data_IF_673487641211
#
_entry.id   IF_673487641211
#
_cell.length_a   1.000
_cell.length_b   1.000
_cell.length_c   1.000
_cell.angle_alpha   90.00
_cell.angle_beta   90.00
_cell.angle_gamma   90.00
#
_symmetry.space_group_name_H-M   'P 1'
#
loop_
_entity.id
_entity.type
_entity.pdbx_description
1 polymer ?
#
# COMPACT_ATOMS: atom_id res chain seq x y z
N UNK A 1 -6.69 27.80 -20.23
CA UNK A 1 -6.44 26.57 -19.52
C UNK A 1 -5.28 27.18 -18.82
N UNK A 2 -4.28 27.03 -19.98
CA UNK A 2 -2.58 27.07 -19.53
C UNK A 2 -2.20 28.31 -18.69
N UNK A 3 -2.84 29.79 -18.71
CA UNK A 3 -2.78 30.63 -17.73
C UNK A 3 -3.16 30.36 -16.22
N UNK A 4 -3.44 29.24 -15.88
CA UNK A 4 -4.06 29.18 -14.62
C UNK A 4 -2.66 28.12 -13.51
N UNK A 5 -2.54 26.52 -15.10
CA UNK A 5 -1.58 26.07 -14.54
C UNK A 5 -0.32 26.36 -15.22
N UNK A 6 0.33 27.34 -15.13
CA UNK A 6 1.56 27.13 -15.71
C UNK A 6 2.74 27.00 -15.12
N UNK A 7 2.95 26.14 -16.13
CA UNK A 7 4.33 24.66 -15.63
C UNK A 7 5.78 25.46 -15.45
N UNK A 8 6.15 27.02 -16.16
CA UNK A 8 7.14 27.85 -15.96
C UNK A 8 7.02 27.83 -13.92
N UNK A 9 6.14 28.81 -13.97
CA UNK A 9 6.53 29.35 -12.13
C UNK A 9 6.30 27.98 -11.59
N UNK A 10 5.78 26.45 -12.10
CA UNK A 10 5.93 25.70 -11.37
C UNK A 10 7.12 25.03 -10.94
N UNK A 11 7.97 24.53 -12.10
CA UNK A 11 8.96 24.07 -12.18
C UNK A 11 10.20 25.10 -11.75
N UNK A 12 10.05 26.72 -11.86
CA UNK A 12 10.77 27.20 -11.28
C UNK A 12 10.86 27.29 -9.42
N UNK A 13 9.93 27.35 -9.16
CA UNK A 13 9.70 26.84 -7.55
C UNK A 13 9.94 25.66 -7.28
N UNK A 14 9.56 24.51 -7.55
CA UNK A 14 10.27 23.60 -7.46
C UNK A 14 11.95 22.84 -7.94
N UNK A 15 12.66 23.94 -8.24
CA UNK A 15 13.93 24.20 -8.57
C UNK A 15 14.45 24.32 -7.36
N UNK A 16 13.76 24.91 -7.11
CA UNK A 16 14.24 25.65 -5.19
C UNK A 16 14.00 25.49 -4.28
N UNK A 17 12.84 24.68 -3.98
CA UNK A 17 11.69 24.17 -3.20
C UNK A 17 11.65 22.43 -2.98
N UNK A 18 11.92 21.88 -3.52
CA UNK A 18 11.73 20.32 -3.72
C UNK A 18 13.04 19.58 -2.21
N UNK A 19 12.22 18.69 -1.60
CA UNK A 19 12.42 18.00 -0.90
C UNK A 19 13.64 16.93 -1.17
N UNK A 20 15.23 17.02 -0.79
CA UNK A 20 15.96 16.42 -1.06
C UNK A 20 15.23 14.46 -0.93
N UNK A 21 14.97 13.74 -1.33
CA UNK A 21 14.63 12.48 -1.52
C UNK A 21 15.80 10.64 -2.18
N UNK A 22 15.42 10.08 -1.70
CA UNK A 22 16.76 8.94 -1.73
C UNK A 22 16.62 9.16 -3.10
N UNK A 23 14.70 8.68 -3.66
CA UNK A 23 14.07 8.41 -5.37
C UNK A 23 14.64 9.61 -5.98
N UNK A 24 15.13 10.83 -5.96
CA UNK A 24 15.00 11.88 -6.71
C UNK A 24 16.45 12.21 -7.14
N UNK A 25 17.48 10.98 -6.53
CA UNK A 25 18.79 11.31 -6.43
C UNK A 25 19.38 10.19 -7.70
N UNK A 26 18.60 9.61 -7.98
CA UNK A 26 18.72 8.84 -9.47
C UNK A 26 17.49 9.08 -10.63
N UNK A 27 18.08 8.45 -11.44
CA UNK A 27 17.14 7.93 -12.53
C UNK A 27 16.69 6.94 -13.46
N UNK A 28 17.35 5.70 -12.47
CA UNK A 28 17.48 4.36 -12.29
C UNK A 28 16.06 3.78 -12.38
N UNK A 29 15.16 3.70 -13.41
CA UNK A 29 13.77 3.30 -13.22
C UNK A 29 13.34 2.41 -12.37
N UNK A 30 14.27 1.28 -11.83
CA UNK A 30 13.86 0.42 -11.32
C UNK A 30 13.60 1.16 -9.84
N UNK A 31 14.28 2.22 -9.41
CA UNK A 31 14.47 2.39 -8.50
C UNK A 31 13.60 3.29 -7.93
N UNK A 32 13.52 4.38 -9.28
CA UNK A 32 11.57 5.59 -9.31
C UNK A 32 10.76 4.65 -9.02
N UNK A 33 10.45 3.45 -9.84
CA UNK A 33 9.42 2.66 -9.90
C UNK A 33 8.88 1.84 -8.56
N UNK A 34 9.75 1.72 -7.71
CA UNK A 34 10.17 1.04 -6.31
C UNK A 34 9.60 1.84 -5.50
N UNK A 35 9.96 3.56 -5.55
CA UNK A 35 9.65 4.51 -4.39
C UNK A 35 8.08 5.03 -4.77
N UNK A 36 7.54 4.77 -6.20
CA UNK A 36 6.66 5.10 -6.67
C UNK A 36 5.67 4.32 -6.26
N UNK A 37 5.67 2.80 -5.92
CA UNK A 37 5.07 1.29 -5.54
C UNK A 37 4.81 1.68 -3.79
N UNK A 38 5.55 2.19 -3.09
CA UNK A 38 5.87 2.07 -1.77
C UNK A 38 5.23 3.40 -1.55
N UNK A 39 5.31 4.82 -2.43
CA UNK A 39 4.74 6.02 -2.36
C UNK A 39 2.82 5.59 -1.89
N UNK A 40 2.41 4.76 -2.70
CA UNK A 40 1.10 4.43 -2.77
C UNK A 40 0.21 4.65 -1.44
N UNK A 41 -0.50 5.25 -1.01
CA UNK A 41 -1.15 5.47 0.11
C UNK A 41 -0.23 5.22 1.69
N UNK A 42 0.77 5.62 1.25
CA UNK A 42 2.03 5.65 2.34
C UNK A 42 2.90 6.93 2.53
N UNK A 43 2.85 7.48 3.37
CA UNK A 43 3.60 8.49 3.45
C UNK A 43 4.85 8.67 3.76
N UNK A 44 5.86 10.05 2.63
CA UNK A 44 6.99 10.09 2.60
C UNK A 44 7.91 9.36 3.89
N UNK A 45 7.70 10.17 4.98
CA UNK A 45 8.94 9.74 6.25
C UNK A 45 8.53 8.44 6.39
N UNK A 46 7.60 7.76 5.99
CA UNK A 46 7.61 6.50 6.64
C UNK A 46 8.50 5.39 5.13
N UNK A 47 8.26 5.75 4.07
CA UNK A 47 8.67 5.08 3.18
C UNK A 47 10.32 5.40 2.92
N UNK A 48 10.94 5.79 3.39
CA UNK A 48 12.42 6.11 2.97
C UNK A 48 13.18 4.99 3.70
N UNK A 49 12.74 4.69 5.00
CA UNK A 49 13.66 3.42 5.62
C UNK A 49 12.93 2.02 4.77
N UNK A 50 12.52 1.81 4.26
CA UNK A 50 11.88 1.10 3.74
C UNK A 50 12.74 0.92 2.63
N UNK A 51 12.72 1.93 1.71
CA UNK A 51 13.35 2.11 0.06
C UNK A 51 14.85 1.94 0.38
N UNK A 52 15.20 2.44 1.48
CA UNK A 52 16.78 2.47 1.90
C UNK A 52 17.15 0.89 2.13
N UNK A 53 16.65 0.24 2.72
CA UNK A 53 16.98 -1.17 2.80
C UNK A 53 16.59 -1.97 1.66
N UNK A 54 15.70 -2.06 1.22
CA UNK A 54 15.02 -2.50 -0.26
C UNK A 54 16.07 -2.91 -1.29
N UNK A 55 16.35 -0.93 -1.48
CA UNK A 55 17.53 -1.05 -2.23
C UNK A 55 19.16 -1.24 -2.15
N UNK A 56 19.24 -1.53 -0.81
CA UNK A 56 20.62 -2.19 -0.48
C UNK A 56 20.51 -3.80 -0.79
N UNK A 57 18.88 -4.38 -0.57
CA UNK A 57 19.07 -5.97 -0.24
C UNK A 57 18.66 -6.08 -1.99
N UNK A 58 18.34 -5.32 -2.75
CA UNK A 58 17.62 -5.79 -3.97
C UNK A 58 18.20 -4.38 -4.93
N UNK A 59 19.34 -4.50 -5.50
CA UNK A 59 19.84 -3.81 -6.03
C UNK A 59 19.01 -2.67 -7.21
N UNK A 60 18.94 -3.76 -8.05
CA UNK A 60 18.10 -4.17 -9.12
C UNK A 60 16.74 -4.65 -9.42
N UNK A 61 16.32 -4.41 -10.76
CA UNK A 61 14.92 -5.12 -11.08
C UNK A 61 15.16 -6.81 -10.49
N UNK A 62 16.19 -7.43 -11.21
CA UNK A 62 16.66 -9.16 -11.11
C UNK A 62 17.09 -9.47 -9.76
N UNK A 63 17.64 -8.63 -9.22
CA UNK A 63 17.88 -9.10 -7.95
C UNK A 63 16.40 -9.49 -6.96
N UNK A 64 15.82 -8.30 -7.62
CA UNK A 64 14.63 -8.64 -6.81
C UNK A 64 13.87 -9.61 -7.13
N UNK A 65 13.83 -10.12 -8.10
CA UNK A 65 12.95 -11.13 -9.66
C UNK A 65 13.29 -12.22 -8.83
N UNK A 66 14.86 -12.36 -8.22
CA UNK A 66 15.06 -13.34 -7.98
C UNK A 66 15.18 -14.05 -6.64
N UNK A 67 14.51 -12.87 -5.62
CA UNK A 67 14.44 -13.36 -4.65
C UNK A 67 13.16 -14.23 -3.95
N UNK A 68 13.80 -15.19 -3.24
CA UNK A 68 12.64 -15.56 -2.46
C UNK A 68 11.03 -14.83 -1.54
N UNK A 69 10.25 -15.25 -2.27
CA UNK A 69 8.74 -14.30 -1.60
C UNK A 69 8.74 -13.87 -0.03
N UNK A 70 9.06 -15.05 0.45
CA UNK A 70 9.07 -14.69 1.94
C UNK A 70 10.39 -13.85 2.90
N UNK A 71 11.29 -13.41 1.91
CA UNK A 71 12.49 -12.52 2.34
C UNK A 71 11.33 -11.19 1.78
N UNK A 72 11.03 -11.20 0.26
CA UNK A 72 10.93 -9.92 -0.17
C UNK A 72 9.12 -9.13 0.97
N UNK A 73 8.18 -9.93 1.10
CA UNK A 73 7.17 -9.85 1.94
C UNK A 73 7.39 -9.45 3.26
N UNK A 74 8.87 -9.95 4.22
CA UNK A 74 9.24 -9.81 5.14
C UNK A 74 9.74 -8.32 5.31
N UNK A 75 10.69 -8.03 4.13
CA UNK A 75 11.21 -6.95 4.53
C UNK A 75 9.72 -5.65 3.83
N UNK A 76 8.93 -6.06 3.21
CA UNK A 76 7.55 -5.01 3.14
C UNK A 76 6.88 -5.18 4.29
N UNK A 77 6.93 -6.03 5.40
CA UNK A 77 6.13 -6.17 6.83
C UNK A 77 6.26 -4.74 7.29
N UNK A 78 4.78 -4.05 7.58
CA UNK A 78 4.84 -2.76 7.93
C UNK A 78 4.17 -1.75 7.15
N UNK A 79 4.81 -2.01 5.92
CA UNK A 79 3.91 -1.03 4.83
C UNK A 79 2.45 -0.92 4.90
N UNK A 80 2.34 -2.02 4.75
CA UNK A 80 0.61 -2.29 4.67
C UNK A 80 0.29 -2.62 2.71
N UNK A 81 -1.01 -2.89 2.45
CA UNK A 81 -1.19 -2.33 1.43
C UNK A 81 -0.84 -4.14 -0.05
N UNK A 82 -0.42 -5.28 0.77
CA UNK A 82 0.56 -6.30 0.47
C UNK A 82 0.42 -6.64 -0.99
N UNK A 83 -0.57 -6.53 -1.66
CA UNK A 83 -0.84 -6.76 -3.39
C UNK A 83 0.00 -5.78 -3.96
N UNK A 84 0.81 -4.66 -3.44
CA UNK A 84 1.65 -4.05 -3.84
C UNK A 84 3.18 -4.67 -4.39
N UNK A 85 3.24 -5.08 -2.95
CA UNK A 85 4.52 -6.29 -2.78
C UNK A 85 4.63 -7.23 -3.80
N UNK A 86 3.11 -8.16 -3.94
CA UNK A 86 2.97 -9.02 -4.87
C UNK A 86 3.29 -8.79 -5.72
N UNK A 87 2.41 -7.56 -6.63
CA UNK A 87 2.52 -7.16 -8.15
C UNK A 87 3.70 -6.75 -8.22
N UNK A 88 4.55 -5.87 -7.65
CA UNK A 88 5.70 -5.80 -7.82
C UNK A 88 7.06 -6.80 -8.20
N UNK A 89 6.68 -7.78 -7.05
CA UNK A 89 7.65 -8.51 -7.30
C UNK A 89 7.73 -9.91 -8.75
N UNK A 90 6.24 -9.93 -8.84
CA UNK A 90 5.33 -10.53 -10.13
C UNK A 90 6.21 -9.65 -11.43
N UNK A 91 5.82 -8.32 -11.15
CA UNK A 91 6.38 -7.17 -12.31
C UNK A 91 7.76 -7.49 -12.46
N UNK A 92 8.13 -7.20 -11.54
CA UNK A 92 9.80 -7.60 -11.69
C UNK A 92 10.53 -8.87 -12.81
N UNK A 93 10.05 -9.95 -12.32
CA UNK A 93 10.21 -11.40 -12.53
C UNK A 93 9.55 -11.47 -14.12
N UNK A 94 8.39 -10.54 -14.65
CA UNK A 94 8.39 -10.34 -15.97
C UNK A 94 9.40 -9.46 -16.61
N UNK A 95 10.05 -8.45 -15.98
CA UNK A 95 11.29 -7.61 -16.23
C UNK A 95 12.52 -8.55 -16.76
N UNK A 96 12.88 -9.40 -15.57
CA UNK A 96 13.95 -10.32 -15.85
C UNK A 96 13.63 -11.17 -16.76
N UNK A 97 12.45 -11.95 -16.70
CA UNK A 97 12.24 -13.13 -18.22
C UNK A 97 11.86 -12.43 -19.54
N UNK A 98 11.37 -11.33 -19.66
CA UNK A 98 10.63 -10.64 -21.08
C UNK A 98 11.61 -9.72 -21.29
N UNK A 99 12.42 -8.59 -20.36
CA UNK A 99 13.02 -7.71 -20.80
C UNK A 99 14.50 -7.55 -20.74
N UNK A 100 14.95 -8.70 -20.45
CA UNK A 100 16.20 -9.26 -20.06
C UNK A 100 16.84 -8.04 -18.69
N UNK A 101 15.86 -7.80 -17.54
CA UNK A 101 16.16 -6.95 -16.06
C UNK A 101 16.09 -5.49 -16.50
N UNK A 102 15.56 -5.24 -17.67
CA UNK A 102 15.41 -3.85 -18.05
C UNK A 102 14.06 -2.82 -17.79
N UNK A 103 14.01 -2.47 -17.14
CA UNK A 103 12.70 -1.91 -17.12
C UNK A 103 11.89 -1.33 -18.67
N UNK A 104 10.78 -1.40 -19.06
CA UNK A 104 10.51 -1.18 -20.19
C UNK A 104 10.48 0.63 -20.27
N UNK A 105 10.96 0.92 -21.66
CA UNK A 105 10.87 2.45 -21.45
C UNK A 105 10.31 2.76 -22.52
N UNK A 106 8.76 2.49 -22.95
CA UNK A 106 7.72 2.71 -23.53
C UNK A 106 6.67 2.64 -22.54
N UNK A 107 5.46 3.70 -22.84
CA UNK A 107 4.38 3.20 -21.87
C UNK A 107 3.91 2.55 -22.14
N UNK A 108 3.48 2.01 -22.98
CA UNK A 108 2.69 0.55 -23.44
C UNK A 108 3.23 -0.80 -23.05
N UNK A 109 4.53 -0.80 -23.14
CA UNK A 109 5.44 -2.20 -22.50
C UNK A 109 4.85 -2.07 -20.90
N UNK A 110 5.14 -0.75 -20.37
CA UNK A 110 5.20 -0.72 -19.35
C UNK A 110 4.52 -1.13 -18.78
N UNK A 111 2.79 -0.22 -19.45
CA UNK A 111 1.72 -0.61 -19.02
C UNK A 111 0.93 -2.11 -18.51
N UNK A 112 1.96 -2.97 -19.44
CA UNK A 112 1.34 -4.22 -19.56
C UNK A 112 2.32 -5.38 -18.68
N UNK A 113 2.89 -4.54 -17.06
CA UNK A 113 3.51 -4.86 -16.24
C UNK A 113 2.68 -5.06 -15.24
N UNK A 114 2.49 -6.03 -14.44
CA UNK A 114 1.50 -6.37 -13.24
C UNK A 114 1.68 -5.36 -12.39
N UNK A 115 0.12 -4.42 -12.05
CA UNK A 115 0.02 -3.51 -10.64
C UNK A 115 1.00 -1.95 -12.03
N UNK A 116 1.07 -2.23 -12.77
CA UNK A 116 1.12 -0.82 -13.55
C UNK A 116 -0.05 -0.27 -13.74
N UNK A 117 -0.48 0.61 -12.83
CA UNK A 117 -1.84 1.92 -13.17
C UNK A 117 -1.54 2.70 -14.09
N UNK A 118 -2.39 3.31 -14.86
CA UNK A 118 -2.13 5.29 -15.22
C UNK A 118 -1.16 6.26 -14.58
N UNK A 119 -1.33 6.14 -13.21
CA UNK A 119 -0.42 6.90 -12.37
C UNK A 119 0.79 6.77 -12.61
N UNK A 120 1.12 4.96 -11.95
CA UNK A 120 2.41 4.74 -12.00
C UNK A 120 3.07 4.52 -13.51
N UNK A 121 2.41 4.61 -14.52
CA UNK A 121 3.17 4.45 -15.75
C UNK A 121 3.26 6.06 -16.47
N UNK A 122 2.27 6.97 -16.30
CA UNK A 122 2.65 8.11 -16.28
C UNK A 122 4.03 8.59 -15.21
N UNK A 123 4.17 8.42 -13.95
CA UNK A 123 4.55 8.96 -12.69
C UNK A 123 6.67 8.16 -13.52
N UNK A 124 6.63 7.40 -13.38
CA UNK A 124 7.65 6.75 -14.26
C UNK A 124 8.39 6.70 -15.48
N UNK A 125 7.26 6.43 -16.39
CA UNK A 125 8.19 6.64 -17.63
C UNK A 125 8.06 8.76 -18.40
N UNK A 126 7.86 9.34 -16.98
CA UNK A 126 8.09 11.08 -17.18
C UNK A 126 9.23 10.75 -16.63
N UNK A 127 9.57 10.59 -15.33
CA UNK A 127 10.72 10.70 -14.47
C UNK A 127 11.69 9.88 -14.61
N UNK A 128 12.00 8.63 -15.16
CA UNK A 128 12.82 8.03 -15.46
C UNK A 128 13.30 8.12 -17.23
N UNK A 129 12.46 8.47 -18.23
CA UNK A 129 12.42 7.98 -19.70
C UNK A 129 12.63 9.31 -20.19
N UNK A 130 11.27 10.30 -19.59
CA UNK A 130 11.20 11.48 -20.35
C UNK A 130 9.55 11.98 -20.63
N UNK A 131 9.13 10.99 -21.02
CA UNK A 131 7.93 10.91 -21.52
C UNK A 131 6.76 12.17 -21.18
N UNK A 132 6.47 12.78 -22.15
CA UNK A 132 5.43 13.74 -21.70
C UNK A 132 3.82 13.14 -21.40
N UNK A 133 3.77 12.82 -20.23
CA UNK A 133 2.72 12.26 -19.59
C UNK A 133 2.57 12.57 -18.35
N UNK A 134 1.13 13.05 -18.25
CA UNK A 134 1.18 13.73 -16.98
C UNK A 134 0.47 12.67 -15.94
N UNK A 135 1.02 12.58 -14.89
CA UNK A 135 0.75 11.54 -14.07
C UNK A 135 -0.02 12.33 -12.16
N UNK A 136 -1.27 11.43 -12.03
CA UNK A 136 -2.11 12.60 -11.45
C UNK A 136 -2.64 11.51 -10.24
N UNK A 137 -1.86 11.99 -9.25
CA UNK A 137 -2.30 11.14 -7.99
C UNK A 137 -3.32 12.16 -6.90
N UNK A 138 -3.07 12.04 -5.40
CA UNK A 138 -3.97 12.31 -4.33
C UNK A 138 -4.03 14.12 -4.44
N UNK A 139 -2.76 14.31 -4.25
CA UNK A 139 -2.42 15.53 -4.16
C UNK A 139 -2.33 16.56 -5.87
N UNK A 140 -2.24 16.17 -6.82
CA UNK A 140 -2.75 16.17 -7.75
C UNK A 140 -4.23 16.38 -8.47
N UNK A 141 -4.84 15.56 -8.07
CA UNK A 141 -6.41 15.90 -7.85
C UNK A 141 -6.52 17.26 -6.99
N UNK A 142 -5.97 17.38 -5.95
CA UNK A 142 -6.33 18.50 -4.97
C UNK A 142 -5.90 19.70 -5.10
N UNK A 143 -4.77 20.04 -5.71
CA UNK A 143 -4.43 21.41 -6.06
C UNK A 143 -5.70 21.50 -7.70
N UNK A 144 -5.56 20.16 -8.42
CA UNK A 144 -5.84 21.03 -9.56
C UNK A 144 -7.60 21.41 -9.23
N UNK A 145 -8.08 20.50 -8.57
CA UNK A 145 -9.79 20.79 -8.50
C UNK A 145 -9.75 22.03 -7.58
N UNK A 146 -8.65 22.40 -6.80
CA UNK A 146 -8.60 23.95 -6.10
C UNK A 146 -8.25 25.00 -7.00
N UNK A 147 -7.67 24.57 -8.30
CA UNK A 147 -6.78 26.08 -9.04
C UNK A 147 -8.22 26.18 -10.04
N UNK A 148 -9.34 24.66 -10.28
CA UNK A 148 -9.93 25.63 -11.20
C UNK A 148 -11.84 25.28 -10.91
N UNK A 149 -11.56 25.25 -9.15
CA UNK A 149 -13.19 25.11 -8.49
C UNK A 149 -13.62 24.12 -9.01
N UNK A 150 -13.62 22.98 -9.18
CA UNK A 150 -14.29 21.85 -9.83
C UNK A 150 -15.01 21.44 -8.30
N UNK A 151 -16.50 21.95 -8.80
CA UNK A 151 -17.62 21.97 -7.39
C UNK A 151 -18.17 19.95 -7.25
N UNK A 152 -17.74 19.07 -8.10
CA UNK A 152 -18.48 17.88 -8.60
C UNK A 152 -17.22 17.31 -7.71
N UNK A 153 -18.07 15.96 -7.24
CA UNK A 153 -17.44 14.93 -6.44
C UNK A 153 -16.23 14.78 -7.72
N UNK A 154 -15.20 14.12 -6.35
CA UNK A 154 -13.70 14.29 -7.44
C UNK A 154 -13.50 12.97 -7.72
N UNK A 155 -14.17 11.81 -7.60
CA UNK A 155 -14.14 10.48 -8.09
C UNK A 155 -14.96 10.04 -9.23
N UNK A 156 -15.92 11.47 -9.51
CA UNK A 156 -16.70 11.49 -10.76
C UNK A 156 -16.23 10.96 -12.09
N UNK A 157 -16.85 10.44 -13.06
CA UNK A 157 -15.26 10.62 -14.47
C UNK A 157 -15.94 12.18 -14.96
N UNK A 158 -16.38 12.53 -15.06
CA UNK A 158 -16.49 13.93 -15.70
C UNK A 158 -15.33 14.99 -14.77
N UNK A 159 -15.09 14.95 -13.19
CA UNK A 159 -14.18 15.29 -12.53
C UNK A 159 -12.83 15.07 -12.77
N UNK A 160 -12.75 13.78 -12.92
CA UNK A 160 -11.58 12.68 -13.08
C UNK A 160 -10.99 13.32 -14.57
N UNK A 161 -11.74 13.49 -15.65
CA UNK A 161 -11.69 13.81 -17.01
C UNK A 161 -11.00 15.34 -16.72
N UNK A 162 -11.98 16.23 -16.56
CA UNK A 162 -11.41 17.51 -16.09
C UNK A 162 -10.33 17.60 -15.91
N UNK A 163 -9.66 17.06 -14.32
CA UNK A 163 -8.33 17.00 -13.85
C UNK A 163 -7.26 16.32 -14.78
N UNK A 164 -7.49 15.30 -15.16
CA UNK A 164 -6.60 14.65 -16.13
C UNK A 164 -6.45 15.68 -17.65
N UNK A 165 -7.53 16.32 -18.49
CA UNK A 165 -7.12 17.40 -18.97
C UNK A 165 -6.14 18.62 -19.38
N UNK A 166 -6.55 19.25 -17.44
CA UNK A 166 -6.00 20.53 -17.32
C UNK A 166 -4.40 20.00 -17.16
N UNK A 167 -4.17 18.62 -16.69
CA UNK A 167 -2.87 18.41 -16.53
C UNK A 167 -2.15 17.87 -17.95
N UNK A 168 -2.80 17.32 -18.25
CA UNK A 168 -2.65 16.76 -20.30
C UNK A 168 -1.82 18.13 -20.74
N UNK A 169 -2.60 19.63 -20.81
CA UNK A 169 -2.63 20.41 -21.41
C UNK A 169 -1.64 21.60 -20.72
N UNK A 170 -0.99 21.08 -19.46
CA UNK A 170 0.34 21.88 -18.81
C UNK A 170 1.49 20.42 -18.45
N UNK A 171 1.35 19.86 -18.80
CA UNK A 171 2.50 19.00 -18.71
C UNK A 171 4.15 19.65 -19.75
N UNK A 172 4.83 19.58 -19.21
CA UNK A 172 6.34 20.30 -19.91
C UNK A 172 6.72 18.97 -20.75
N UNK A 173 6.90 19.64 -21.95
CA UNK A 173 7.30 18.32 -22.87
C UNK A 173 9.12 18.63 -22.91
N UNK A 174 9.78 19.34 -22.03
CA UNK A 174 10.97 19.39 -21.94
C UNK A 174 11.12 19.17 -20.24
N UNK A 175 10.51 18.69 -19.82
CA UNK A 175 10.68 18.33 -18.00
C UNK A 175 9.93 17.69 -17.78
N UNK A 176 8.55 16.90 -18.41
CA UNK A 176 7.78 16.20 -17.71
C UNK A 176 7.96 15.55 -16.70
N UNK A 177 9.02 15.08 -15.96
CA UNK A 177 9.52 14.02 -14.95
C UNK A 177 8.74 15.41 -13.48
N UNK A 178 10.12 16.36 -13.92
CA UNK A 178 9.97 17.48 -12.97
C UNK A 178 8.67 18.04 -12.83
N UNK A 179 7.95 18.30 -14.03
CA UNK A 179 6.54 18.92 -13.68
C UNK A 179 5.13 17.84 -12.85
N UNK A 180 5.50 16.65 -12.70
CA UNK A 180 5.05 15.79 -12.47
C UNK A 180 5.17 15.80 -10.56
N UNK A 181 6.86 15.47 -10.37
CA UNK A 181 6.86 15.64 -9.32
C UNK A 181 7.00 16.45 -8.56
N UNK A 182 6.70 17.94 -9.14
CA UNK A 182 6.57 19.55 -8.86
C UNK A 182 4.86 19.93 -8.20
N UNK A 183 4.10 18.75 -8.68
CA UNK A 183 2.89 19.11 -8.76
C UNK A 183 2.63 18.13 -7.34
N UNK A 184 3.31 17.10 -7.60
CA UNK A 184 2.97 16.29 -6.36
C UNK A 184 3.39 17.37 -4.92
N UNK A 185 4.72 17.40 -5.37
CA UNK A 185 5.40 18.68 -4.03
C UNK A 185 4.56 20.12 -3.82
N UNK A 186 4.06 20.53 -4.54
CA UNK A 186 3.04 21.31 -4.49
C UNK A 186 1.58 21.13 -3.74
N UNK A 187 1.50 19.87 -3.76
CA UNK A 187 0.38 19.55 -2.98
C UNK A 187 0.97 19.09 -1.65
N UNK A 188 1.88 18.29 -1.55
CA UNK A 188 1.98 17.37 -0.53
C UNK A 188 2.90 18.85 0.53
N UNK A 189 2.92 20.08 0.06
CA UNK A 189 3.89 20.71 0.93
C UNK A 189 3.28 21.70 1.10
N UNK A 190 2.19 22.70 0.55
CA UNK A 190 1.70 24.25 0.31
C UNK A 190 0.47 24.06 -0.06
N UNK A 191 -0.17 23.08 -0.56
CA UNK A 191 -1.15 22.94 -1.06
C UNK A 191 -2.19 21.63 -0.26
N UNK A 192 -1.88 21.90 0.73
CA UNK A 192 -2.31 20.65 1.87
C UNK A 192 -3.83 20.73 2.19
N UNK A 193 -4.28 19.73 2.47
CA UNK A 193 -5.34 18.95 2.74
C UNK A 193 -6.43 20.56 3.55
N UNK A 194 -5.91 20.94 4.94
CA UNK A 194 -5.91 22.01 5.59
C UNK A 194 -5.12 23.24 5.82
N UNK A 195 -5.48 24.06 5.79
CA UNK A 195 -4.51 25.42 5.77
C UNK A 195 -3.54 25.28 4.93
N UNK A 196 -3.79 25.42 4.08
CA UNK A 196 -2.79 25.93 2.61
C UNK A 196 -2.36 26.87 2.88
N UNK A 197 -1.14 26.78 2.64
CA UNK A 197 -0.45 28.06 2.19
C UNK A 197 -0.01 28.44 0.87
N UNK A 198 -1.04 29.71 0.66
CA UNK A 198 -1.31 30.07 -0.65
C UNK A 198 -0.59 31.07 -0.26
N UNK A 199 0.00 31.82 0.44
CA UNK A 199 1.05 32.79 0.16
C UNK A 199 2.07 32.45 -0.57
N UNK A 200 2.96 31.16 -0.06
CA UNK A 200 3.65 30.71 -1.07
C UNK A 200 3.65 29.60 -1.73
N UNK A 201 2.26 29.59 -2.37
CA UNK A 201 2.03 29.29 -3.76
C UNK A 201 2.46 29.57 -5.00
N UNK A 202 3.14 29.47 -5.88
CA UNK A 202 3.43 29.71 -7.04
C UNK A 202 2.24 30.14 -8.39
N UNK A 203 1.09 29.37 -7.76
CA UNK A 203 0.20 29.29 -8.58
C UNK A 203 -0.81 30.17 -8.01
N UNK A 204 -1.02 31.14 -6.96
CA UNK A 204 -2.00 32.06 -6.17
C UNK A 204 -2.37 32.32 -6.95
N UNK A 205 -1.87 33.27 -8.47
CA UNK A 205 -2.66 34.67 -8.90
C UNK A 205 -3.92 33.77 -9.62
N UNK A 206 -4.06 32.51 -10.19
CA UNK A 206 -4.64 32.09 -11.43
C UNK A 206 -5.35 30.88 -9.76
N UNK A 207 -5.26 30.58 -8.88
CA UNK A 207 -6.31 29.70 -8.22
C UNK A 207 -7.98 30.29 -8.05
N UNK A 208 -8.69 29.58 -8.87
CA UNK A 208 -10.29 30.37 -8.31
C UNK A 208 -10.62 29.75 -6.79
N UNK A 209 -10.31 28.86 -6.14
CA UNK A 209 -10.56 28.11 -4.83
C UNK A 209 -10.01 29.16 -4.00
N UNK A 210 -8.89 29.88 -4.08
CA UNK A 210 -8.15 30.95 -3.33
C UNK A 210 -8.86 32.11 -3.73
N UNK A 211 -9.34 32.96 -4.56
CA UNK A 211 -9.99 33.99 -5.20
C UNK A 211 -11.61 33.71 -4.34
N UNK A 212 -12.02 33.18 -4.06
CA UNK A 212 -13.31 32.39 -3.33
C UNK A 212 -13.18 32.44 -2.28
N UNK A 213 -12.08 32.09 -1.53
CA UNK A 213 -11.72 31.80 -0.15
C UNK A 213 -12.80 30.41 0.48
N UNK A 214 -12.53 29.01 -0.60
CA UNK A 214 -12.80 28.11 -0.97
C UNK A 214 -12.30 27.29 -0.38
N UNK A 215 -10.37 26.87 -0.29
CA UNK A 215 -9.70 25.83 -0.67
C UNK A 215 -9.91 24.40 0.03
N UNK A 216 -10.33 24.81 1.07
CA UNK A 216 -10.85 23.72 1.76
C UNK A 216 -12.56 23.22 1.48
N UNK A 217 -12.72 23.39 1.21
CA UNK A 217 -13.93 22.76 -0.07
C UNK A 217 -13.46 21.39 -0.63
N UNK A 218 -12.82 22.16 -1.68
CA UNK A 218 -12.27 21.11 -2.82
C UNK A 218 -11.07 20.20 -2.17
N UNK A 219 -10.89 18.91 -3.14
CA UNK A 219 -11.80 18.66 -3.36
C UNK A 219 -12.91 17.55 -2.89
N UNK A 220 -14.34 17.96 -3.84
CA UNK A 220 -15.78 17.35 -2.86
C UNK A 220 -15.31 16.10 -2.99
N UNK A 221 -15.70 15.41 -1.60
CA UNK A 221 -15.80 14.11 -1.52
C UNK A 221 -16.81 13.51 -1.69
N UNK A 222 -17.34 12.23 -2.18
CA UNK A 222 -18.39 11.73 -1.83
C UNK A 222 -18.81 10.99 -0.58
N UNK A 223 -19.51 10.63 -0.42
CA UNK A 223 -20.13 10.37 0.90
C UNK A 223 -19.17 8.97 1.19
N UNK A 224 -18.70 9.03 2.88
CA UNK A 224 -18.69 7.72 3.53
C UNK A 224 -19.51 6.60 3.86
N UNK A 225 -18.94 5.89 2.93
CA UNK A 225 -19.96 4.51 3.26
C UNK A 225 -19.71 4.31 4.82
N UNK A 226 -20.37 3.49 5.73
CA UNK A 226 -20.26 2.86 7.25
C UNK A 226 -19.19 2.04 6.76
N UNK A 227 -18.17 1.88 7.70
CA UNK A 227 -17.25 0.50 7.84
C UNK A 227 -17.14 -0.52 8.55
N UNK A 228 -17.20 -1.32 8.14
CA UNK A 228 -18.20 -2.59 8.75
C UNK A 228 -16.63 -3.11 9.53
N UNK A 229 -17.14 -3.39 10.40
CA UNK A 229 -16.60 -4.23 11.87
C UNK A 229 -16.54 -5.90 11.74
N UNK A 230 -15.50 -6.29 11.61
CA UNK A 230 -15.54 -7.89 11.66
C UNK A 230 -14.94 -8.74 12.59
N UNK A 231 -15.87 -9.82 13.41
CA UNK A 231 -15.15 -10.34 14.40
C UNK A 231 -14.41 -11.33 14.08
N UNK A 232 -13.25 -11.97 14.58
CA UNK A 232 -12.64 -12.96 14.05
C UNK A 232 -12.20 -13.50 15.30
N UNK A 233 -12.29 -14.82 15.70
CA UNK A 233 -11.40 -15.91 16.30
C UNK A 233 -10.53 -16.54 15.75
N UNK A 234 -9.31 -16.16 16.76
CA UNK A 234 -8.12 -17.07 16.57
C UNK A 234 -7.46 -17.93 17.42
N UNK A 235 -7.02 -19.20 17.10
CA UNK A 235 -6.46 -19.97 18.15
C UNK A 235 -5.05 -20.37 17.91
N UNK A 236 -4.21 -20.12 19.50
CA UNK A 236 -3.57 -20.36 19.98
C UNK A 236 -3.11 -22.21 20.12
N UNK A 237 -2.80 -22.98 18.69
CA UNK A 237 -2.57 -24.59 19.83
C UNK A 237 -1.22 -24.65 19.88
N UNK A 238 -0.97 -25.03 21.20
CA UNK A 238 0.58 -25.25 21.97
C UNK A 238 0.80 -27.01 21.38
N UNK A 239 1.83 -27.38 21.65
CA UNK A 239 2.22 -28.42 21.72
C UNK A 239 3.53 -28.71 21.14
N UNK A 240 4.56 -29.54 22.55
CA UNK A 240 5.53 -29.29 22.86
C UNK A 240 6.51 -27.62 22.95
N UNK A 241 5.64 -26.75 23.70
CA UNK A 241 6.55 -25.73 23.76
C UNK A 241 6.38 -24.76 22.22
N UNK A 242 5.81 -25.46 21.34
CA UNK A 242 5.83 -24.18 19.90
C UNK A 242 4.29 -24.28 19.80
N UNK A 243 4.05 -23.41 19.04
CA UNK A 243 2.50 -22.99 18.69
C UNK A 243 2.27 -22.76 17.04
N UNK A 244 1.09 -23.21 16.88
CA UNK A 244 0.55 -23.54 15.50
C UNK A 244 0.53 -22.29 14.23
N UNK A 245 1.31 -22.27 13.01
CA UNK A 245 0.78 -20.98 12.95
C UNK A 245 0.88 -21.86 11.15
N UNK A 246 -0.45 -20.89 10.59
CA UNK A 246 -0.35 -21.28 8.84
C UNK A 246 -0.02 -20.50 7.99
N UNK A 247 0.15 -20.18 6.69
CA UNK A 247 0.65 -19.40 5.94
C UNK A 247 -0.87 -19.24 4.97
N UNK A 248 -0.88 -17.72 4.70
CA UNK A 248 -2.41 -17.69 3.74
C UNK A 248 -2.42 -17.70 2.55
N UNK A 249 -3.40 -18.09 1.87
CA UNK A 249 -3.30 -18.66 0.59
C UNK A 249 -2.55 -17.81 -0.53
N UNK A 250 -1.99 -18.34 -1.77
CA UNK A 250 -1.36 -16.99 -2.60
C UNK A 250 -2.03 -15.97 -3.21
N UNK A 251 -3.72 -16.07 -3.04
CA UNK A 251 -4.22 -15.01 -3.50
C UNK A 251 -5.51 -14.60 -2.09
N UNK A 252 -6.01 -13.38 -2.36
CA UNK A 252 -6.72 -12.58 -1.59
C UNK A 252 -6.39 -11.75 -0.66
N UNK A 253 -6.93 -11.36 0.77
CA UNK A 253 -6.60 -10.72 1.44
C UNK A 253 -5.55 -11.38 2.46
N UNK A 254 -4.29 -10.12 2.42
CA UNK A 254 -2.45 -10.62 3.17
C UNK A 254 -2.39 -11.87 2.86
N UNK A 255 -2.42 -11.77 1.15
CA UNK A 255 -1.68 -13.21 0.66
C UNK A 255 -0.13 -13.30 1.29
N UNK A 256 -0.41 -15.27 1.11
CA UNK A 256 1.54 -15.09 1.69
C UNK A 256 1.59 -14.91 2.59
N UNK A 257 0.83 -14.23 3.60
CA UNK A 257 1.66 -14.02 5.21
C UNK A 257 1.67 -14.87 5.97
N UNK A 258 1.77 -15.20 7.04
CA UNK A 258 1.85 -15.81 8.13
C UNK A 258 0.79 -15.25 9.32
N UNK A 259 -0.55 -16.45 9.99
CA UNK A 259 -1.10 -16.08 10.95
C UNK A 259 -1.44 -17.01 12.00
N UNK A 260 -2.20 -17.00 12.81
CA UNK A 260 -2.87 -17.87 13.97
C UNK A 260 -3.74 -18.35 13.15
N UNK A 261 -4.44 -19.96 12.67
CA UNK A 261 -5.38 -20.39 12.80
C UNK A 261 -6.88 -19.63 13.21
N UNK A 262 -7.90 -19.74 12.18
CA UNK A 262 -8.69 -18.83 12.43
C UNK A 262 -9.59 -18.35 11.50
N UNK A 263 -10.46 -17.41 11.80
CA UNK A 263 -11.36 -17.41 11.04
C UNK A 263 -12.69 -16.29 11.72
N UNK A 264 -13.30 -15.58 10.36
CA UNK A 264 -14.27 -14.70 11.09
C UNK A 264 -15.49 -15.47 11.48
N UNK A 265 -15.99 -15.04 12.64
CA UNK A 265 -17.41 -15.23 13.01
C UNK A 265 -18.39 -14.84 12.25
N UNK A 266 -18.74 -15.69 11.83
CA UNK A 266 -20.62 -15.26 11.07
C UNK A 266 -21.48 -15.15 12.08
N UNK A 267 -22.55 -14.71 11.30
CA UNK A 267 -23.77 -13.89 11.99
C UNK A 267 -24.37 -15.39 12.52
N UNK A 268 -24.87 -15.63 14.09
CA UNK A 268 -25.33 -16.56 14.73
C UNK A 268 -23.81 -17.23 15.33
N UNK A 269 -23.01 -17.45 14.93
CA UNK A 269 -22.02 -18.25 15.47
C UNK A 269 -21.16 -17.50 17.04
N UNK A 270 -21.02 -18.31 17.99
CA UNK A 270 -19.81 -17.93 18.55
C UNK A 270 -18.74 -18.08 18.29
N UNK A 271 -17.81 -17.82 19.20
CA UNK A 271 -16.15 -17.73 18.88
C UNK A 271 -15.89 -19.19 18.92
N UNK A 272 -16.28 -19.84 19.49
CA UNK A 272 -16.28 -21.20 19.18
C UNK A 272 -16.64 -22.63 18.54
N UNK A 273 -17.82 -21.89 17.92
CA UNK A 273 -18.12 -22.42 16.19
C UNK A 273 -17.08 -21.96 15.41
N UNK A 274 -16.57 -20.81 15.51
CA UNK A 274 -15.92 -19.93 14.22
C UNK A 274 -14.84 -20.90 14.31
N UNK A 275 -14.02 -20.95 15.20
CA UNK A 275 -12.56 -21.77 15.27
C UNK A 275 -12.65 -23.16 14.88
N UNK A 276 -14.29 -23.83 15.76
CA UNK A 276 -14.78 -25.22 14.82
C UNK A 276 -14.24 -25.57 13.17
N UNK A 277 -15.39 -24.73 13.15
CA UNK A 277 -15.67 -24.91 11.44
C UNK A 277 -14.05 -24.62 10.89
N UNK A 278 -13.49 -23.39 11.15
CA UNK A 278 -12.49 -23.06 10.38
C UNK A 278 -11.45 -23.66 10.15
N UNK A 279 -10.91 -24.17 11.54
CA UNK A 279 -9.72 -25.07 11.73
C UNK A 279 -10.01 -26.74 11.22
N UNK A 280 -11.83 -27.06 10.93
CA UNK A 280 -11.52 -28.22 10.43
C UNK A 280 -12.01 -28.22 9.13
N UNK A 281 -12.03 -26.70 8.82
CA UNK A 281 -12.06 -26.68 7.02
C UNK A 281 -10.78 -26.65 6.61
N UNK A 282 -9.59 -25.53 7.36
CA UNK A 282 -8.25 -25.26 7.04
C UNK A 282 -7.53 -26.40 7.33
N UNK A 283 -7.23 -27.13 8.31
CA UNK A 283 -6.28 -27.80 9.01
C UNK A 283 -6.94 -29.19 9.12
N UNK A 284 -8.00 -29.53 8.95
CA UNK A 284 -8.64 -31.11 9.68
C UNK A 284 -8.64 -31.42 10.69
N UNK A 285 -9.14 -30.35 11.88
CA UNK A 285 -8.52 -30.67 13.37
C UNK A 285 -9.75 -29.71 13.85
N UNK A 286 -10.61 -30.23 15.05
CA UNK A 286 -11.52 -29.65 16.04
C UNK A 286 -10.64 -29.39 17.18
N UNK A 287 -10.62 -27.76 17.46
CA UNK A 287 -10.01 -27.50 18.87
C UNK A 287 -11.37 -27.58 19.59
N UNK A 288 -10.36 -28.32 21.13
CA UNK A 288 -10.72 -27.65 22.45
C UNK A 288 -10.59 -26.13 22.56
N UNK A 289 -11.27 -25.52 22.69
CA UNK A 289 -11.30 -23.85 22.66
C UNK A 289 -11.00 -23.92 24.23
N UNK A 290 -9.86 -23.08 25.00
CA UNK A 290 -9.26 -22.86 26.13
C UNK A 290 -9.86 -21.17 26.57
N UNK A 291 -9.14 -20.76 27.24
CA UNK A 291 -8.98 -19.65 27.76
C UNK A 291 -9.01 -18.52 26.63
N UNK A 292 -9.48 -17.06 26.64
CA UNK A 292 -9.79 -16.11 25.85
C UNK A 292 -8.17 -15.35 26.59
N UNK A 293 -6.86 -15.69 25.53
CA UNK A 293 -5.48 -14.95 25.61
C UNK A 293 -5.82 -12.88 25.58
N UNK A 294 -6.53 -13.26 24.39
CA UNK A 294 -6.45 -11.03 24.58
C UNK A 294 -7.56 -11.28 23.06
N UNK A 295 -7.45 -9.57 22.88
CA UNK A 295 -8.08 -9.10 21.88
C UNK A 295 -7.58 -8.02 21.71
N UNK A 296 -7.43 -7.53 19.73
CA UNK A 296 -6.93 -6.00 19.54
C UNK A 296 -7.91 -5.82 18.65
N UNK A 297 -8.49 -4.83 18.17
CA UNK A 297 -8.73 -3.76 17.11
C UNK A 297 -7.79 -3.39 16.33
N UNK A 298 -8.25 -4.06 14.67
CA UNK A 298 -7.39 -3.01 13.98
C UNK A 298 -8.02 -2.54 12.53
N UNK A 299 -7.58 -1.76 12.13
CA UNK A 299 -8.50 -0.96 10.82
C UNK A 299 -7.93 -1.19 9.56
N UNK A 300 -8.26 -1.85 8.42
CA UNK A 300 -8.34 -1.40 7.74
C UNK A 300 -8.64 -0.43 6.38
N UNK A 301 -8.31 -0.03 5.65
CA UNK A 301 -9.10 0.98 4.72
C UNK A 301 -10.55 1.14 4.71
N UNK A 302 -11.00 -0.01 4.77
CA UNK A 302 -12.23 -0.64 3.96
C UNK A 302 -13.35 -0.94 5.02
N UNK A 303 -12.83 -1.47 6.31
CA UNK A 303 -13.42 -2.24 7.21
C UNK A 303 -12.71 -2.24 8.39
N UNK A 304 -13.04 -2.79 9.50
CA UNK A 304 -12.19 -3.04 10.59
C UNK A 304 -12.59 -4.54 11.38
N UNK A 305 -11.34 -5.47 11.75
CA UNK A 305 -11.62 -6.44 12.43
C UNK A 305 -11.31 -6.47 14.09
N UNK A 306 -11.86 -7.22 15.17
CA UNK A 306 -12.16 -7.11 15.99
C UNK A 306 -11.25 -8.95 16.20
N UNK A 307 -9.97 -9.19 16.53
CA UNK A 307 -9.35 -9.82 16.68
C UNK A 307 -9.43 -10.69 18.05
N UNK A 308 -9.73 -12.05 18.46
CA UNK A 308 -9.90 -12.46 19.46
C UNK A 308 -9.04 -14.11 19.68
N UNK A 309 -8.14 -14.03 20.52
CA UNK A 309 -6.89 -15.32 20.68
C UNK A 309 -6.99 -15.86 21.53
N UNK A 310 -7.40 -16.94 21.42
CA UNK A 310 -7.75 -18.37 22.21
C UNK A 310 -6.80 -19.37 22.72
N UNK A 311 -6.25 -19.62 23.46
CA UNK A 311 -5.86 -20.88 23.69
C UNK A 311 -6.23 -22.20 23.55
N UNK A 312 -5.79 -22.82 22.34
CA UNK A 312 -6.62 -24.66 22.09
C UNK A 312 -5.43 -25.29 22.31
N UNK A 313 -6.70 -26.85 22.66
CA UNK A 313 -5.87 -27.86 22.50
C UNK A 313 -6.45 -28.66 21.19
N UNK A 314 -5.60 -29.51 20.43
CA UNK A 314 -6.07 -30.10 19.34
C UNK A 314 -5.88 -31.71 20.06
N UNK A 315 -7.46 -32.67 19.74
CA UNK A 315 -7.44 -34.04 20.50
C UNK A 315 -7.76 -34.47 19.17
N UNK A 316 -6.38 -35.39 18.83
CA UNK A 316 -6.47 -36.55 17.88
C UNK A 316 -6.31 -36.17 16.32
N UNK A 317 -5.53 -36.91 15.70
CA UNK A 317 -4.91 -36.29 14.23
C UNK A 317 -3.81 -35.11 14.72
N UNK A 318 -2.81 -34.83 13.55
CA UNK A 318 -2.08 -33.59 13.27
C UNK A 318 -2.42 -32.69 12.56
N UNK A 319 -2.67 -31.51 13.17
CA UNK A 319 -2.69 -30.01 11.98
C UNK A 319 -2.49 -30.64 10.58
N UNK A 320 -2.89 -30.45 9.56
CA UNK A 320 -2.87 -30.69 7.96
C UNK A 320 -3.23 -29.66 7.18
N UNK A 321 -2.47 -28.59 6.42
CA UNK A 321 -3.22 -27.88 5.67
C UNK A 321 -3.96 -28.67 4.47
N UNK A 322 -5.46 -28.55 4.66
CA UNK A 322 -6.19 -29.41 3.53
C UNK A 322 -6.35 -28.36 1.92
N UNK A 323 -5.81 -27.52 1.86
CA UNK A 323 -5.38 -26.60 0.86
C UNK A 323 -4.03 -26.22 0.23
N UNK A 324 -2.91 -27.59 0.78
CA UNK A 324 -1.80 -27.15 0.85
C UNK A 324 -1.09 -26.10 0.91
N UNK A 325 -1.28 -25.37 1.88
CA UNK A 325 -0.62 -23.96 2.43
C UNK A 325 0.46 -24.71 3.80
N UNK A 326 1.88 -24.16 3.25
CA UNK A 326 2.51 -24.38 5.10
C UNK A 326 1.75 -24.32 6.13
N UNK A 327 2.03 -25.07 6.65
CA UNK A 327 1.80 -25.02 8.34
C UNK A 327 3.32 -25.47 9.03
N UNK A 328 3.37 -24.73 9.84
CA UNK A 328 4.73 -24.83 11.30
C UNK A 328 4.11 -24.61 12.85
N UNK A 329 5.13 -25.47 13.02
CA UNK A 329 5.39 -25.23 14.65
C UNK A 329 6.64 -24.42 15.33
N UNK A 330 6.23 -22.95 15.20
CA UNK A 330 7.57 -22.12 16.26
C UNK A 330 7.53 -21.83 17.21
N UNK A 331 8.55 -21.80 17.85
CA UNK A 331 8.38 -20.89 19.25
C UNK A 331 8.33 -19.54 19.35
N UNK A 332 8.05 -19.11 20.23
CA UNK A 332 7.07 -17.43 20.36
C UNK A 332 8.36 -16.72 20.04
N UNK A 333 9.94 -16.93 19.85
CA UNK A 333 10.55 -16.37 20.06
C UNK A 333 11.05 -16.48 17.94
N UNK A 334 10.57 -17.17 17.28
CA UNK A 334 10.37 -17.08 15.95
C UNK A 334 9.30 -16.52 15.27
N UNK A 335 8.15 -15.75 15.92
CA UNK A 335 7.23 -15.16 15.77
C UNK A 335 7.96 -13.90 14.94
N UNK A 336 8.91 -13.05 14.97
CA UNK A 336 9.65 -12.06 14.40
C UNK A 336 10.19 -12.58 13.14
N UNK A 337 10.62 -13.90 13.20
CA UNK A 337 11.37 -14.28 11.64
C UNK A 337 10.47 -14.22 10.56
N UNK A 338 8.91 -14.71 10.70
CA UNK A 338 7.55 -15.14 9.81
C UNK A 338 7.08 -13.82 9.84
N UNK A 339 6.80 -12.91 8.19
CA UNK A 339 5.83 -12.00 8.27
C UNK A 339 4.84 -12.08 8.49
N UNK A 340 3.69 -11.83 9.25
CA UNK A 340 2.85 -11.61 9.62
C UNK A 340 2.17 -10.29 10.05
N UNK A 341 0.25 -10.31 9.47
CA UNK A 341 0.00 -9.23 9.44
C UNK A 341 0.18 -8.00 10.71
N UNK A 342 -0.07 -6.62 10.47
CA UNK A 342 -0.13 -5.75 11.72
C UNK A 342 -0.94 -5.62 13.06
N UNK A 343 -1.91 -6.75 12.52
CA UNK A 343 -3.36 -7.01 13.39
C UNK A 343 -2.61 -8.08 14.13
N UNK A 344 -2.36 -8.92 13.79
CA UNK A 344 -1.71 -10.64 14.48
C UNK A 344 -0.76 -9.52 15.57
N UNK A 345 0.57 -9.00 14.52
CA UNK A 345 1.65 -8.64 15.34
C UNK A 345 1.28 -8.18 16.83
N UNK A 346 -0.07 -7.73 17.01
CA UNK A 346 -0.38 -6.72 18.12
C UNK A 346 -0.92 -7.44 19.00
N UNK A 347 -1.19 -8.78 18.57
CA UNK A 347 -1.43 -10.08 19.45
C UNK A 347 0.11 -10.47 20.89
N UNK A 348 1.33 -10.35 19.75
CA UNK A 348 2.09 -10.96 20.14
C UNK A 348 2.63 -10.74 21.36
N UNK A 349 2.75 -9.48 22.26
CA UNK A 349 2.75 -9.50 23.65
C UNK A 349 2.07 -10.23 24.41
N UNK A 350 0.60 -10.08 24.34
CA UNK A 350 -0.61 -10.73 25.03
C UNK A 350 0.01 -12.34 25.05
N UNK A 351 0.20 -13.20 23.81
CA UNK A 351 0.56 -14.23 23.81
C UNK A 351 1.65 -14.42 24.70
N UNK A 352 2.86 -13.80 24.30
CA UNK A 352 3.72 -14.41 25.16
C UNK A 352 4.02 -13.81 26.58
N UNK A 353 3.50 -13.43 27.04
CA UNK A 353 2.54 -13.34 28.66
C UNK A 353 2.04 -14.53 29.11
N UNK A 354 1.03 -14.66 28.15
CA UNK A 354 0.22 -16.38 28.53
C UNK A 354 1.13 -17.65 28.69
N UNK A 355 2.06 -17.37 27.77
CA UNK A 355 2.87 -18.65 27.69
C UNK A 355 3.98 -18.75 28.39
N UNK A 356 4.74 -17.49 29.12
CA UNK A 356 5.93 -17.17 29.86
C UNK A 356 5.02 -17.13 31.35
#
# INVERSE_FOLDING_TARGET
MTDILDAGLLLSWYDTHKRILPWRQTRDPYRIWLSEVMLQQTQVATVIPYYNRFTDAFPDATALADAQDDRVLKMWEGLGYYNRCHNLLKAMRKVRDEHGGRVPDTPEAFSGLPGVGPYTCAAVQSIAFGHSLAAVDGNVNRVVTRLFALDGVVTSAGVKRAIQDAVDSAVSETRPGDFNQAMMELGATVCTPRRPDCSRCPLRSGCKARALGRQEAFPVKGAKKAVPLYPVALAVVVKDGKILVQKRPAKGHLAGMWEFPGGRVLTGETHEDALGRCLMDELGVVPAVGKLVGSVTHAYSHFRVQLYLYLAEVGGGSPTSKKGQPVDWITTEDLNRLAFPTANRKLFPLLVEALG
#
